data_IF_490872340009
#
_entry.id   IF_490872340009
#
_cell.length_a   1.000
_cell.length_b   1.000
_cell.length_c   1.000
_cell.angle_alpha   90.00
_cell.angle_beta   90.00
_cell.angle_gamma   90.00
#
_symmetry.space_group_name_H-M   'P 1'
#
loop_
_entity.id
_entity.type
_entity.pdbx_description
1 polymer ?
#
# COMPACT_ATOMS: atom_id res chain seq x y z
N UNK A 1 5.68 -7.09 -3.96
CA UNK A 1 7.01 -7.95 -5.17
C UNK A 1 5.58 -8.81 -6.18
N UNK A 2 5.18 -9.91 -5.29
CA UNK A 2 4.66 -11.04 -5.96
C UNK A 2 3.70 -10.22 -6.81
N UNK A 3 3.05 -9.51 -7.10
CA UNK A 3 1.90 -9.41 -7.99
C UNK A 3 2.59 -8.33 -8.79
N UNK A 4 3.84 -7.56 -8.97
CA UNK A 4 4.68 -7.10 -9.86
C UNK A 4 5.14 -8.41 -11.01
N UNK A 5 5.75 -9.35 -10.24
CA UNK A 5 6.23 -10.42 -10.56
C UNK A 5 4.68 -11.18 -11.90
N UNK A 6 3.81 -11.35 -11.22
CA UNK A 6 2.86 -11.94 -12.25
C UNK A 6 2.13 -11.07 -12.52
N UNK A 7 2.17 -9.43 -12.36
CA UNK A 7 1.66 -8.91 -13.24
C UNK A 7 2.73 -8.49 -14.65
N UNK A 8 3.84 -8.38 -14.43
CA UNK A 8 4.75 -7.51 -15.39
C UNK A 8 6.17 -7.99 -15.15
N UNK A 9 6.10 -9.30 -14.91
CA UNK A 9 7.43 -10.66 -14.68
C UNK A 9 6.79 -11.27 -16.34
N UNK A 10 8.01 -11.90 -16.34
CA UNK A 10 8.33 -12.51 -18.35
C UNK A 10 7.24 -13.84 -18.46
N UNK A 11 6.14 -14.38 -17.74
CA UNK A 11 4.72 -14.91 -18.00
C UNK A 11 3.80 -14.35 -17.31
N UNK A 12 3.74 -12.78 -17.45
CA UNK A 12 2.57 -11.99 -17.46
C UNK A 12 1.64 -12.34 -18.48
N UNK A 13 0.21 -13.34 -18.47
CA UNK A 13 -0.54 -13.87 -19.24
C UNK A 13 -1.57 -12.45 -19.86
N UNK A 14 -1.34 -11.43 -19.44
CA UNK A 14 -1.86 -10.13 -20.21
C UNK A 14 -0.90 -8.68 -19.50
N UNK A 15 -0.72 -7.61 -20.83
CA UNK A 15 0.14 -6.25 -20.13
C UNK A 15 -1.28 -5.63 -20.24
N UNK A 16 -1.46 -5.58 -18.79
CA UNK A 16 -2.71 -4.67 -18.55
C UNK A 16 -2.17 -2.97 -18.22
N UNK A 17 -0.94 -3.10 -18.16
CA UNK A 17 -0.46 -1.47 -18.26
C UNK A 17 0.81 -1.39 -18.80
N UNK A 18 0.37 -1.41 -20.53
CA UNK A 18 1.70 -1.05 -21.33
C UNK A 18 2.60 0.03 -20.99
N UNK A 19 2.46 1.32 -20.96
CA UNK A 19 3.46 2.25 -20.48
C UNK A 19 4.50 2.14 -19.82
N UNK A 20 3.76 1.59 -18.29
CA UNK A 20 4.77 0.92 -17.26
C UNK A 20 5.52 0.23 -17.85
N UNK A 21 4.89 -1.12 -18.56
CA UNK A 21 5.91 -2.35 -19.03
C UNK A 21 7.60 -1.65 -19.67
N UNK A 22 6.74 -0.34 -20.61
CA UNK A 22 7.46 0.23 -21.88
C UNK A 22 8.92 0.63 -21.05
N UNK A 23 8.20 1.26 -19.96
CA UNK A 23 9.31 2.20 -19.54
C UNK A 23 10.07 1.33 -18.43
N UNK A 24 9.45 0.24 -17.71
CA UNK A 24 10.33 -0.78 -16.72
C UNK A 24 9.87 0.07 -15.42
N UNK A 25 9.74 -1.60 -14.27
CA UNK A 25 10.01 -0.99 -13.35
C UNK A 25 11.06 -1.67 -12.57
N UNK A 26 11.60 0.02 -12.05
CA UNK A 26 12.61 -0.54 -10.83
C UNK A 26 12.27 -0.50 -9.65
N UNK A 27 13.06 -1.72 -9.35
CA UNK A 27 12.91 -2.01 -7.58
C UNK A 27 14.72 -1.50 -7.00
N UNK A 28 14.29 -0.47 -5.81
CA UNK A 28 15.73 -0.62 -5.67
C UNK A 28 15.79 -1.11 -3.78
N UNK A 29 16.63 -1.88 -3.24
CA UNK A 29 17.02 -1.87 -2.04
C UNK A 29 18.19 -1.21 -1.63
N UNK A 30 17.70 -0.79 -0.64
CA UNK A 30 18.65 0.20 0.15
C UNK A 30 18.78 -0.04 1.54
N UNK A 31 20.29 -0.57 1.79
CA UNK A 31 20.48 -0.43 3.32
C UNK A 31 20.66 0.85 4.20
N UNK A 32 20.14 1.06 4.87
CA UNK A 32 20.11 2.04 6.20
C UNK A 32 21.20 2.41 7.14
N UNK A 33 22.08 3.79 7.34
CA UNK A 33 22.93 3.77 8.25
C UNK A 33 22.19 3.39 9.28
N UNK A 34 21.24 3.77 10.24
CA UNK A 34 20.76 3.92 11.16
C UNK A 34 19.62 2.11 11.40
N UNK A 35 20.06 1.42 13.00
CA UNK A 35 19.46 0.70 12.74
C UNK A 35 17.52 0.50 12.80
N UNK A 36 17.35 -0.85 12.33
CA UNK A 36 15.96 -0.89 12.69
C UNK A 36 15.18 -1.11 14.05
N UNK A 37 15.07 -0.26 14.76
CA UNK A 37 14.81 -0.78 16.22
C UNK A 37 12.90 -0.41 16.14
N UNK A 38 11.60 -1.34 16.69
CA UNK A 38 10.75 -1.48 16.67
C UNK A 38 10.33 -2.19 18.00
N UNK A 39 9.62 -1.63 18.94
CA UNK A 39 8.85 -2.68 19.63
C UNK A 39 8.86 -4.05 19.27
N UNK A 40 8.90 -5.07 20.54
CA UNK A 40 8.30 -6.38 20.16
C UNK A 40 6.75 -6.47 20.50
N UNK A 41 6.44 -7.51 19.55
CA UNK A 41 5.04 -7.45 19.67
C UNK A 41 4.25 -8.96 20.05
N UNK A 42 5.54 -9.69 20.50
CA UNK A 42 5.44 -11.04 20.88
C UNK A 42 5.54 -11.81 19.52
N UNK A 43 5.22 -13.67 20.04
CA UNK A 43 5.64 -14.50 19.50
C UNK A 43 4.37 -14.59 18.14
N UNK A 44 3.34 -14.85 18.74
CA UNK A 44 1.84 -14.88 17.95
C UNK A 44 1.73 -13.40 16.67
N UNK A 45 2.56 -12.30 16.99
CA UNK A 45 2.65 -11.37 15.68
C UNK A 45 3.37 -12.00 14.63
N UNK A 46 4.65 -12.53 15.30
CA UNK A 46 5.71 -13.05 14.36
C UNK A 46 5.03 -14.27 13.20
N UNK A 47 4.43 -15.13 14.22
CA UNK A 47 3.88 -16.55 13.23
C UNK A 47 2.67 -15.67 12.33
N UNK A 48 1.93 -15.09 12.87
CA UNK A 48 1.20 -14.18 11.66
C UNK A 48 1.66 -13.24 10.66
N UNK A 49 2.51 -12.33 10.81
CA UNK A 49 3.88 -12.35 9.44
C UNK A 49 3.98 -13.45 8.74
N UNK A 50 4.49 -14.28 9.40
CA UNK A 50 5.11 -15.50 8.91
C UNK A 50 4.01 -16.08 7.64
N UNK A 51 3.17 -16.70 8.37
CA UNK A 51 1.44 -16.91 7.38
C UNK A 51 1.01 -15.83 6.61
N UNK A 52 1.03 -14.94 7.27
CA UNK A 52 0.77 -14.10 5.65
C UNK A 52 1.46 -13.73 4.51
N UNK A 53 3.10 -13.81 4.56
CA UNK A 53 3.78 -13.87 3.91
C UNK A 53 4.26 -15.20 2.95
N UNK A 54 4.37 -15.82 3.36
CA UNK A 54 4.06 -17.36 2.90
C UNK A 54 2.68 -17.95 2.24
N UNK A 55 1.74 -17.66 2.65
CA UNK A 55 0.88 -17.88 2.04
C UNK A 55 0.20 -16.76 0.41
N UNK A 56 0.59 -15.93 0.76
CA UNK A 56 1.10 -14.96 -0.73
C UNK A 56 2.04 -15.61 -1.39
N UNK A 57 3.15 -16.25 -1.39
CA UNK A 57 3.99 -16.39 -2.08
C UNK A 57 3.40 -18.03 -2.59
N UNK A 58 2.48 -19.06 -1.82
CA UNK A 58 1.67 -20.15 -1.98
C UNK A 58 0.71 -19.52 -2.96
N UNK A 59 0.09 -18.77 -3.38
CA UNK A 59 -0.92 -18.44 -4.30
C UNK A 59 -0.73 -17.62 -4.96
N UNK A 60 1.15 -17.54 -5.72
CA UNK A 60 1.18 -16.58 -6.61
C UNK A 60 0.77 -17.50 -7.94
N UNK A 61 0.77 -17.27 -8.97
CA UNK A 61 0.33 -17.78 -10.32
C UNK A 61 2.04 -18.36 -10.77
N UNK A 62 2.80 -17.79 -10.35
CA UNK A 62 4.44 -17.96 -10.56
C UNK A 62 4.92 -19.24 -9.73
N UNK A 63 4.48 -19.81 -8.44
CA UNK A 63 4.65 -20.41 -7.53
C UNK A 63 4.41 -22.25 -8.32
N UNK A 64 5.09 -22.92 -8.17
CA UNK A 64 5.36 -24.16 -8.84
C UNK A 64 5.30 -25.42 -7.71
N UNK A 65 5.43 -26.35 -8.02
CA UNK A 65 4.91 -27.35 -7.37
C UNK A 65 6.22 -27.19 -5.84
N UNK A 66 7.34 -27.49 -6.39
CA UNK A 66 8.91 -27.26 -5.45
C UNK A 66 8.26 -26.52 -4.27
N UNK A 67 8.46 -24.87 -4.99
CA UNK A 67 8.13 -23.73 -3.90
C UNK A 67 7.19 -24.43 -2.79
N UNK A 68 5.96 -24.47 -3.79
CA UNK A 68 4.61 -24.98 -2.91
C UNK A 68 4.87 -25.95 -2.08
N UNK A 69 5.55 -26.83 -2.05
CA UNK A 69 5.71 -27.81 -1.22
C UNK A 69 6.75 -27.49 0.05
N UNK A 70 8.12 -26.39 -0.21
CA UNK A 70 8.30 -25.36 0.52
C UNK A 70 8.34 -24.59 1.50
N UNK A 71 7.11 -24.25 0.93
CA UNK A 71 6.10 -23.36 1.38
C UNK A 71 5.20 -24.40 2.75
N UNK A 72 4.48 -25.45 2.51
CA UNK A 72 3.97 -26.32 3.03
C UNK A 72 4.49 -26.71 4.31
N UNK A 73 6.16 -26.41 4.10
CA UNK A 73 7.32 -27.66 5.50
C UNK A 73 7.27 -26.36 6.31
N UNK A 74 7.71 -25.36 5.67
CA UNK A 74 8.02 -24.16 6.68
C UNK A 74 6.38 -23.70 7.18
N UNK A 75 5.41 -23.96 6.85
CA UNK A 75 4.33 -23.83 7.82
C UNK A 75 3.88 -24.79 8.47
N UNK A 76 4.25 -25.53 8.55
CA UNK A 76 3.93 -27.35 9.48
C UNK A 76 3.58 -26.85 10.72
N UNK A 77 4.34 -26.03 11.38
CA UNK A 77 4.54 -25.69 13.23
C UNK A 77 3.52 -24.77 13.45
N UNK A 78 2.97 -23.91 12.45
CA UNK A 78 1.77 -23.03 12.37
C UNK A 78 0.38 -23.01 12.03
N UNK A 79 0.70 -24.25 11.08
CA UNK A 79 -0.91 -24.70 11.01
C UNK A 79 -1.53 -25.75 11.69
N UNK A 80 -2.52 -26.23 12.13
CA UNK A 80 -3.25 -26.99 12.54
C UNK A 80 -3.68 -28.20 11.57
N UNK A 81 -3.90 -28.41 10.46
CA UNK A 81 -4.23 -28.99 9.41
C UNK A 81 -3.19 -28.90 8.15
N UNK A 82 -2.70 -29.66 7.78
CA UNK A 82 -1.94 -29.97 6.13
C UNK A 82 -2.25 -29.42 4.98
N UNK A 83 -3.75 -28.84 5.01
CA UNK A 83 -4.37 -28.59 4.25
C UNK A 83 -4.72 -27.01 3.54
N UNK A 84 -4.25 -26.89 2.23
CA UNK A 84 -4.03 -25.33 1.51
C UNK A 84 -4.25 -24.13 2.42
N UNK A 85 -3.07 -23.49 2.46
CA UNK A 85 -3.01 -22.05 3.61
C UNK A 85 -4.17 -21.30 3.13
N UNK A 86 -4.36 -20.31 4.34
CA UNK A 86 -5.40 -19.36 3.48
C UNK A 86 -4.87 -18.28 2.82
N UNK A 87 -5.96 -18.08 1.29
CA UNK A 87 -5.39 -16.90 0.67
C UNK A 87 -5.49 -15.39 1.22
N UNK A 88 -4.68 -14.36 1.19
CA UNK A 88 -5.15 -13.34 1.57
C UNK A 88 -6.11 -12.62 0.24
N UNK A 89 -6.46 -11.45 0.96
CA UNK A 89 -7.60 -10.55 0.89
C UNK A 89 -6.77 -9.79 -0.15
N UNK A 90 -7.13 -9.61 -1.72
CA UNK A 90 -6.56 -8.83 -2.61
C UNK A 90 -7.28 -7.54 -2.84
N UNK A 91 -7.21 -6.35 -2.18
CA UNK A 91 -7.87 -5.52 -3.03
C UNK A 91 -7.25 -4.89 -4.45
N UNK A 92 -8.30 -4.35 -5.05
CA UNK A 92 -7.73 -3.83 -6.59
C UNK A 92 -7.14 -2.66 -6.68
N UNK A 93 -6.52 -2.35 -7.78
CA UNK A 93 -5.70 -1.44 -7.37
C UNK A 93 -6.39 0.24 -7.86
N UNK A 94 -5.91 1.11 -6.93
CA UNK A 94 -6.69 2.29 -7.30
C UNK A 94 -7.38 3.35 -7.92
N UNK A 95 -5.86 2.76 -9.42
CA UNK A 95 -6.26 3.91 -10.24
C UNK A 95 -7.33 4.11 -11.23
N UNK A 96 -8.53 3.30 -10.98
CA UNK A 96 -9.92 3.82 -11.32
C UNK A 96 -10.97 4.52 -10.06
N UNK A 97 -9.83 5.11 -9.11
CA UNK A 97 -10.37 5.40 -8.03
C UNK A 97 -10.92 7.30 -8.48
N UNK A 98 -11.77 8.06 -8.73
CA UNK A 98 -11.81 9.48 -9.11
C UNK A 98 -11.32 10.02 -7.20
N UNK A 99 -9.97 10.68 -7.34
CA UNK A 99 -9.30 11.46 -6.33
C UNK A 99 -10.12 12.57 -6.08
N UNK A 100 -11.04 13.34 -6.54
CA UNK A 100 -11.48 14.23 -6.44
C UNK A 100 -12.47 14.43 -5.60
N UNK A 101 -13.19 13.43 -6.25
CA UNK A 101 -14.48 12.85 -5.65
C UNK A 101 -14.07 12.04 -4.28
N UNK A 102 -13.16 11.87 -3.68
CA UNK A 102 -12.71 10.74 -2.72
C UNK A 102 -12.64 11.44 -1.88
N UNK A 103 -11.39 12.71 -2.07
CA UNK A 103 -11.01 13.77 -1.24
C UNK A 103 -12.65 14.94 -0.72
N UNK A 104 -13.11 14.98 -1.36
CA UNK A 104 -14.32 15.67 -1.17
C UNK A 104 -15.17 14.92 0.25
N UNK A 105 -15.59 13.81 -0.23
CA UNK A 105 -16.55 12.75 0.50
C UNK A 105 -15.38 12.96 2.10
N UNK A 106 -13.83 12.74 2.02
CA UNK A 106 -13.48 12.17 3.08
C UNK A 106 -13.49 13.43 4.09
N UNK A 107 -13.63 14.38 3.35
CA UNK A 107 -12.86 15.89 3.96
C UNK A 107 -14.74 16.09 4.49
N UNK A 108 -15.89 15.79 3.96
CA UNK A 108 -17.29 16.31 4.50
C UNK A 108 -17.62 15.10 5.25
N UNK A 109 -17.21 14.11 5.14
CA UNK A 109 -17.82 12.75 6.01
C UNK A 109 -17.18 12.40 7.37
N UNK A 110 -15.56 12.31 7.39
CA UNK A 110 -14.91 12.25 7.79
C UNK A 110 -14.60 13.02 9.38
N UNK A 111 -15.47 12.35 10.67
CA UNK A 111 -15.07 13.15 11.99
C UNK A 111 -13.65 13.10 12.61
N UNK A 112 -12.77 12.23 11.95
CA UNK A 112 -11.48 11.98 12.51
C UNK A 112 -10.31 12.43 11.44
N UNK A 113 -11.04 12.95 10.31
CA UNK A 113 -9.78 13.58 9.53
C UNK A 113 -9.49 14.80 9.68
N UNK A 114 -8.02 15.12 9.90
CA UNK A 114 -7.67 16.62 9.61
C UNK A 114 -6.62 17.11 8.95
N UNK A 115 -6.88 17.75 8.42
CA UNK A 115 -5.67 18.66 7.44
C UNK A 115 -5.06 19.86 8.58
N UNK A 116 -3.66 19.54 9.07
CA UNK A 116 -2.84 20.98 9.67
C UNK A 116 -1.72 21.32 8.55
N UNK A 117 -2.14 22.32 8.35
CA UNK A 117 -1.17 23.67 7.62
C UNK A 117 -0.26 23.55 7.92
N UNK A 118 1.01 22.84 7.72
CA UNK A 118 2.58 23.49 8.28
C UNK A 118 2.71 24.67 8.81
N UNK A 119 3.14 25.19 10.08
CA UNK A 119 3.03 26.88 9.93
C UNK A 119 3.80 27.55 9.34
N UNK A 120 3.96 28.65 8.88
CA UNK A 120 4.88 29.61 8.80
C UNK A 120 4.94 29.93 9.81
N UNK A 121 6.10 29.78 10.34
CA UNK A 121 6.55 30.99 11.51
C UNK A 121 6.72 32.23 11.65
N UNK A 122 5.85 32.83 10.94
CA UNK A 122 5.30 34.05 10.91
C UNK A 122 6.05 35.08 12.26
N UNK A 123 7.29 35.37 12.10
CA UNK A 123 8.01 36.23 13.11
C UNK A 123 7.55 37.69 12.14
N UNK A 124 6.16 38.20 12.83
CA UNK A 124 5.48 39.69 12.49
C UNK A 124 6.03 40.09 11.13
N UNK A 125 4.83 39.84 10.13
CA UNK A 125 4.43 40.76 9.39
C UNK A 125 2.55 40.97 9.47
N UNK A 126 2.05 42.11 9.92
CA UNK A 126 1.24 43.03 9.76
C UNK A 126 -0.52 42.68 9.06
N UNK A 127 -1.45 42.54 9.48
CA UNK A 127 -2.71 42.89 9.31
C UNK A 127 -2.69 43.13 7.77
N UNK A 128 -3.20 42.54 6.79
CA UNK A 128 -3.62 42.28 5.86
C UNK A 128 -4.97 41.50 5.89
N UNK A 129 -6.23 42.55 6.18
CA UNK A 129 -7.16 42.77 5.33
C UNK A 129 -7.14 42.66 3.98
N UNK A 130 -7.64 41.53 3.07
CA UNK A 130 -8.37 41.92 1.90
C UNK A 130 -8.57 40.54 1.42
N UNK A 131 -9.69 40.15 1.42
CA UNK A 131 -10.62 38.68 0.15
C UNK A 131 -12.10 38.68 0.87
N UNK A 132 -12.82 40.23 1.36
CA UNK A 132 -13.87 39.47 1.87
C UNK A 132 -14.65 41.32 0.87
N UNK A 133 -14.17 40.97 -0.74
CA UNK A 133 -14.73 41.55 -1.69
C UNK A 133 -16.14 40.77 -1.87
N UNK A 134 -17.40 41.21 -1.23
CA UNK A 134 -18.62 41.25 -1.84
C UNK A 134 -19.59 41.77 -2.97
N UNK A 135 -20.36 41.36 -3.38
CA UNK A 135 -20.92 41.48 -4.56
C UNK A 135 -21.29 43.08 -4.90
N UNK A 136 -21.35 43.95 -5.72
CA UNK A 136 -21.74 45.26 -6.02
C UNK A 136 -22.64 44.46 -7.48
N UNK A 137 -23.51 44.98 -7.69
CA UNK A 137 -24.62 44.53 -8.85
C UNK A 137 -23.99 45.97 -9.68
N UNK A 138 -23.98 45.83 -11.17
CA UNK A 138 -23.65 47.23 -11.74
C UNK A 138 -25.47 47.67 -11.99
N UNK A 139 -25.48 49.31 -11.77
CA UNK A 139 -26.72 49.71 -12.55
C UNK A 139 -26.34 50.09 -14.20
#
# INVERSE_FOLDING_TARGET
>A
FVYLFDEAGLKAEKIAYPDAISAGIEIFQIETLNPHLHEEKGEEHIKNMLLGSLCTVYHSRLCNDYVRSKVLEELGDILDAWERPPENVMMPPIGGIDASKFTKLLESNSETFMWLKQGVIEGEVEEEEYLKGGSVQAV
#
